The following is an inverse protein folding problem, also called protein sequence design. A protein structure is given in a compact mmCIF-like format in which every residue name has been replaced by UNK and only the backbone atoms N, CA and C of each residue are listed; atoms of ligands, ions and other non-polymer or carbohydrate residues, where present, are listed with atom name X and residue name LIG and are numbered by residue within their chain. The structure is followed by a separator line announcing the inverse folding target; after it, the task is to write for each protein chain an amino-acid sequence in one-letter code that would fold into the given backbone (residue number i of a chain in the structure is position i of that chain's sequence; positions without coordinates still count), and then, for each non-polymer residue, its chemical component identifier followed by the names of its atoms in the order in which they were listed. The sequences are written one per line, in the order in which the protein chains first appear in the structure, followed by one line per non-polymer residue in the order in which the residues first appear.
data_IF_201186552707
#
_entry.id   IF_201186552707
#
_cell.length_a   1.000
_cell.length_b   1.000
_cell.length_c   1.000
_cell.angle_alpha   90.00
_cell.angle_beta   90.00
_cell.angle_gamma   90.00
#
_symmetry.space_group_name_H-M   'P 1'
#
loop_
_entity.id
_entity.type
_entity.pdbx_description
1 polymer ?
#
# COMPACT_ATOMS: atom_id res chain seq x y z
N UNK A 1 12.66 -5.40 -20.94
CA UNK A 1 11.17 -4.57 -20.33
C UNK A 1 12.22 -4.80 -18.68
N UNK A 2 13.04 -5.63 -18.58
CA UNK A 2 13.57 -6.19 -17.51
C UNK A 2 14.97 -5.40 -16.69
N UNK A 3 15.49 -4.83 -18.07
CA UNK A 3 16.32 -3.76 -18.00
C UNK A 3 16.21 -2.01 -17.71
N UNK A 4 14.62 -2.37 -18.85
CA UNK A 4 13.91 -0.45 -18.20
C UNK A 4 13.47 -0.20 -16.78
N UNK A 5 12.47 -1.71 -16.02
CA UNK A 5 12.36 -1.90 -14.71
C UNK A 5 13.80 -1.38 -13.73
N UNK A 6 14.72 -2.40 -14.45
CA UNK A 6 16.27 -1.90 -13.49
C UNK A 6 16.57 -0.39 -13.23
N UNK A 7 16.69 0.24 -15.09
CA UNK A 7 16.64 1.27 -14.91
C UNK A 7 16.10 2.40 -14.28
N UNK A 8 14.48 2.34 -14.37
CA UNK A 8 13.49 2.96 -13.49
C UNK A 8 13.76 3.01 -11.74
N UNK A 9 13.99 1.63 -11.53
CA UNK A 9 14.62 1.21 -10.42
C UNK A 9 16.03 1.67 -9.61
N UNK A 10 16.63 2.22 -10.30
CA UNK A 10 17.85 3.22 -10.74
C UNK A 10 18.16 4.28 -10.47
N UNK A 11 16.97 4.79 -11.18
CA UNK A 11 16.61 6.42 -11.73
C UNK A 11 15.84 6.83 -10.23
N UNK A 12 15.02 6.11 -9.37
CA UNK A 12 14.30 6.24 -8.52
C UNK A 12 14.86 6.33 -6.76
N UNK A 13 15.93 5.96 -7.01
CA UNK A 13 16.93 6.17 -5.89
C UNK A 13 17.44 7.78 -5.16
N UNK A 14 16.56 8.52 -5.60
CA UNK A 14 16.78 9.85 -5.15
C UNK A 14 15.55 10.90 -4.92
N UNK A 15 15.22 10.90 -3.75
CA UNK A 15 14.20 12.06 -3.17
C UNK A 15 12.95 11.82 -2.40
N UNK A 16 13.31 12.72 -1.10
CA UNK A 16 12.29 12.69 0.26
C UNK A 16 11.35 13.58 0.49
N UNK A 17 10.66 13.13 1.32
CA UNK A 17 9.45 13.48 1.96
C UNK A 17 8.67 12.46 1.36
N UNK A 18 7.73 10.95 2.08
CA UNK A 18 6.92 10.09 1.78
C UNK A 18 5.74 10.92 2.57
N UNK A 19 5.17 11.46 1.22
CA UNK A 19 3.77 12.49 1.23
C UNK A 19 2.69 11.60 1.97
N UNK A 20 2.81 10.60 1.86
CA UNK A 20 1.74 9.60 2.46
C UNK A 20 0.23 9.75 1.73
N UNK A 21 0.83 9.87 0.73
CA UNK A 21 -0.50 10.11 -0.65
C UNK A 21 -1.47 11.05 -0.76
N UNK A 22 -1.11 12.59 0.11
CA UNK A 22 -1.59 13.87 0.24
C UNK A 22 -0.54 14.75 -0.39
N UNK A 23 -1.63 15.54 -1.96
CA UNK A 23 -0.79 16.35 -2.54
C UNK A 23 -0.79 17.81 -1.59
N UNK A 24 -1.88 18.20 -0.97
CA UNK A 24 -1.79 19.23 -0.32
C UNK A 24 -0.24 19.44 0.62
N UNK A 25 0.24 18.33 0.69
CA UNK A 25 1.36 18.60 1.75
C UNK A 25 2.61 18.76 1.04
N UNK A 26 2.74 19.13 -0.56
CA UNK A 26 3.71 19.97 -1.27
C UNK A 26 2.97 21.26 -1.12
N UNK A 27 2.71 21.54 -0.88
CA UNK A 27 2.15 23.17 -0.23
C UNK A 27 3.66 23.78 -0.25
N UNK A 28 3.82 25.07 -0.57
CA UNK A 28 4.80 25.78 -0.43
C UNK A 28 4.07 27.93 -0.17
N UNK A 29 5.06 27.74 0.27
CA UNK A 29 4.61 29.29 0.33
C UNK A 29 4.63 30.21 -0.82
N UNK A 30 5.03 29.51 -1.96
CA UNK A 30 4.89 30.33 -3.22
C UNK A 30 3.68 30.04 -3.78
N UNK A 31 2.96 30.87 -4.58
CA UNK A 31 1.68 31.06 -4.73
C UNK A 31 1.47 29.90 -5.98
N UNK A 32 2.79 30.16 -6.75
CA UNK A 32 2.68 29.12 -7.96
C UNK A 32 3.63 28.15 -7.74
N UNK A 33 3.05 26.41 -8.10
CA UNK A 33 4.12 25.40 -8.28
C UNK A 33 4.04 24.29 -9.08
N UNK A 34 4.80 23.71 -9.52
CA UNK A 34 4.36 22.27 -10.24
C UNK A 34 5.53 21.46 -9.23
N UNK A 35 4.58 20.17 -9.19
CA UNK A 35 5.41 19.13 -8.15
C UNK A 35 4.95 17.83 -9.24
N UNK A 36 6.30 17.09 -8.76
CA UNK A 36 6.04 15.75 -9.24
C UNK A 36 6.46 14.96 -8.34
N UNK A 37 6.30 14.04 -8.39
CA UNK A 37 6.44 12.96 -7.38
C UNK A 37 5.95 11.08 -7.65
N UNK A 38 6.67 9.98 -6.73
CA UNK A 38 6.43 9.17 -6.48
C UNK A 38 6.95 8.78 -5.37
N UNK A 39 6.31 7.61 -4.81
CA UNK A 39 6.62 7.08 -3.23
C UNK A 39 6.27 5.36 -3.71
N UNK A 40 7.04 4.46 -3.04
CA UNK A 40 6.74 3.26 -3.13
C UNK A 40 6.90 2.96 -1.61
N UNK A 41 6.10 2.39 -0.62
CA UNK A 41 6.15 1.69 0.37
C UNK A 41 5.46 0.45 0.38
N UNK A 42 6.41 -0.50 1.15
CA UNK A 42 5.76 -2.08 1.25
C UNK A 42 6.35 -2.39 2.86
N UNK A 43 5.46 -2.25 3.57
CA UNK A 43 5.97 -3.51 4.97
C UNK A 43 4.66 -4.49 5.66
N UNK A 44 5.20 -4.96 6.13
CA UNK A 44 4.67 -6.18 6.39
C UNK A 44 5.34 -6.93 8.17
N UNK A 45 4.36 -6.97 9.21
CA UNK A 45 4.37 -7.43 10.47
C UNK A 45 5.55 -9.05 10.64
N UNK A 46 5.37 -9.78 9.11
CA UNK A 46 6.24 -10.52 9.97
C UNK A 46 7.13 -11.41 8.49
N UNK A 47 6.56 -11.02 7.17
CA UNK A 47 7.72 -11.08 6.33
C UNK A 47 8.79 -10.31 6.42
N UNK A 48 10.05 -10.83 6.06
CA UNK A 48 11.36 -10.37 5.63
C UNK A 48 11.32 -9.64 4.60
N UNK A 49 12.08 -8.26 4.04
CA UNK A 49 12.05 -7.87 3.05
C UNK A 49 12.63 -8.90 1.72
N UNK A 50 14.30 -9.68 2.66
CA UNK A 50 14.73 -10.76 1.54
C UNK A 50 13.43 -12.08 1.10
N UNK A 51 12.71 -12.35 2.00
CA UNK A 51 11.49 -12.95 1.92
C UNK A 51 10.73 -12.64 0.54
N UNK A 52 9.94 -11.40 1.03
CA UNK A 52 9.40 -10.54 -0.06
C UNK A 52 9.95 -10.49 -1.50
N UNK A 53 10.77 -10.07 -1.53
CA UNK A 53 11.67 -9.90 -2.64
C UNK A 53 11.80 -10.68 -3.30
N UNK A 54 12.28 -12.11 -2.73
CA UNK A 54 12.71 -13.64 -3.45
C UNK A 54 11.19 -14.47 -3.94
N UNK A 55 10.39 -14.23 -3.10
CA UNK A 55 8.87 -14.38 -3.45
C UNK A 55 8.96 -13.63 -4.76
N UNK A 56 8.73 -12.34 -4.96
CA UNK A 56 8.25 -11.52 -5.93
C UNK A 56 9.33 -11.27 -7.25
N UNK A 57 10.13 -12.17 -7.36
CA UNK A 57 10.98 -12.40 -8.29
C UNK A 57 11.05 -14.07 -8.79
N UNK A 58 10.15 -14.33 -8.46
CA UNK A 58 10.09 -16.12 -8.32
C UNK A 58 11.62 -16.94 -8.13
N UNK A 59 12.07 -16.60 -7.15
CA UNK A 59 12.87 -17.20 -6.76
C UNK A 59 13.25 -18.48 -5.56
N UNK A 60 13.58 -19.60 -5.36
CA UNK A 60 13.65 -20.24 -4.55
C UNK A 60 13.42 -19.78 -3.00
N UNK A 61 12.08 -20.00 -2.07
CA UNK A 61 12.37 -20.00 -0.65
C UNK A 61 12.64 -21.55 0.15
N UNK A 62 14.04 -21.79 0.39
CA UNK A 62 14.38 -22.53 1.20
C UNK A 62 13.69 -22.37 2.62
N UNK A 63 13.83 -23.53 3.08
CA UNK A 63 13.35 -24.11 4.65
C UNK A 63 13.93 -23.21 5.81
N UNK A 64 14.98 -22.70 5.56
CA UNK A 64 15.48 -21.79 6.85
C UNK A 64 14.53 -19.79 7.03
N UNK A 65 14.61 -19.75 5.14
CA UNK A 65 13.96 -18.41 5.35
C UNK A 65 12.44 -18.51 5.50
N UNK A 66 11.78 -20.11 5.15
CA UNK A 66 10.62 -20.26 5.83
C UNK A 66 10.10 -20.10 7.41
N UNK A 67 11.18 -21.10 8.01
CA UNK A 67 11.30 -21.01 9.05
C UNK A 67 11.37 -19.90 10.43
N UNK A 68 12.16 -19.05 9.66
CA UNK A 68 12.38 -17.35 9.72
C UNK A 68 11.25 -16.99 10.00
N UNK A 69 10.86 -16.92 9.19
CA UNK A 69 9.24 -16.41 8.82
C UNK A 69 8.56 -16.65 10.02
N UNK A 70 8.14 -18.10 9.63
CA UNK A 70 7.38 -18.59 10.77
C UNK A 70 7.60 -18.14 12.43
N UNK A 71 8.89 -18.42 12.85
CA UNK A 71 8.69 -17.29 13.99
C UNK A 71 8.40 -15.81 14.30
N UNK A 72 7.78 -15.27 13.35
CA UNK A 72 7.07 -14.14 13.52
C UNK A 72 5.38 -14.22 13.09
N UNK A 73 5.58 -15.24 13.05
CA UNK A 73 3.73 -15.03 12.38
C UNK A 73 3.32 -15.30 13.95
N UNK A 74 1.97 -14.57 14.39
CA UNK A 74 1.22 -14.93 15.31
C UNK A 74 -0.22 -14.23 15.25
N UNK A 75 -1.12 -14.95 14.89
CA UNK A 75 -2.55 -14.71 15.15
C UNK A 75 -3.19 -14.22 13.49
N UNK A 76 -3.11 -12.93 13.28
CA UNK A 76 -3.25 -12.30 12.38
C UNK A 76 -2.25 -11.15 11.85
N UNK A 77 -1.78 -11.50 11.04
CA UNK A 77 -0.52 -11.16 10.20
C UNK A 77 -0.55 -10.20 8.81
N UNK A 78 -0.44 -8.96 9.06
CA UNK A 78 -0.37 -7.97 8.09
C UNK A 78 0.81 -8.03 6.74
N UNK A 79 0.26 -7.00 5.81
CA UNK A 79 1.61 -6.98 4.82
C UNK A 79 0.71 -5.53 4.04
N UNK A 80 1.29 -4.51 3.97
CA UNK A 80 0.55 -3.87 3.02
C UNK A 80 1.19 -2.76 2.57
N UNK A 81 1.05 -2.15 1.18
CA UNK A 81 2.55 -1.44 0.50
C UNK A 81 1.53 -0.05 0.00
N UNK A 82 1.60 0.91 -0.59
CA UNK A 82 1.24 1.66 -1.71
C UNK A 82 2.63 2.26 -2.60
N UNK A 83 1.50 2.43 -4.13
CA UNK A 83 2.59 2.68 -5.30
C UNK A 83 2.19 3.63 -5.79
N UNK A 84 2.71 4.47 -5.82
CA UNK A 84 1.90 6.39 -6.43
C UNK A 84 3.26 7.12 -6.85
N UNK A 85 2.25 7.75 -8.49
CA UNK A 85 3.02 8.71 -8.80
C UNK A 85 1.90 9.65 -8.85
N UNK A 86 2.61 11.35 -8.76
CA UNK A 86 1.89 12.18 -8.48
C UNK A 86 2.45 13.28 -9.21
N UNK A 87 1.12 14.05 -10.34
CA UNK A 87 1.70 15.34 -11.06
C UNK A 87 0.99 16.26 -10.31
N UNK A 88 1.03 17.41 -9.91
CA UNK A 88 -0.04 18.28 -8.67
C UNK A 88 1.04 19.98 -9.25
N UNK A 89 0.22 20.75 -9.62
CA UNK A 89 0.26 22.18 -9.69
C UNK A 89 -0.96 22.94 -8.72
N UNK A 90 0.03 23.56 -8.34
CA UNK A 90 -0.61 25.21 -7.43
C UNK A 90 -0.41 26.41 -8.28
N UNK A 91 -1.84 26.99 -8.44
CA UNK A 91 -1.65 28.33 -9.03
C UNK A 91 -2.60 29.17 -8.40
N UNK A 92 -2.79 30.55 -8.19
CA UNK A 92 -3.28 31.50 -7.94
C UNK A 92 -2.35 32.90 -8.08
N UNK A 93 -2.96 34.09 -7.97
CA UNK A 93 -2.87 35.12 -7.58
C UNK A 93 -1.83 35.56 -6.45
N UNK A 94 -0.23 36.56 -6.18
CA UNK A 94 0.16 36.61 -5.34
C UNK A 94 -0.88 37.64 -4.44
N UNK A 95 -1.17 38.46 -4.78
CA UNK A 95 -2.62 39.33 -4.23
C UNK A 95 -3.83 38.34 -3.23
N UNK A 96 -3.68 37.38 -3.90
CA UNK A 96 -4.86 36.33 -3.91
C UNK A 96 -4.83 35.61 -2.43
N UNK A 97 -6.18 35.06 -1.95
CA UNK A 97 -5.92 34.39 -0.82
C UNK A 97 -6.26 33.13 -1.13
N UNK A 98 -6.78 32.79 -2.17
CA UNK A 98 -7.28 31.71 -3.00
C UNK A 98 -5.69 31.26 -3.81
N UNK A 99 -5.56 30.13 -3.77
CA UNK A 99 -4.65 29.05 -4.86
C UNK A 99 -5.81 27.87 -5.48
N UNK A 100 -5.73 27.53 -6.43
CA UNK A 100 -6.32 26.51 -7.05
C UNK A 100 -5.26 25.26 -6.85
N UNK A 101 -5.53 24.05 -6.95
CA UNK A 101 -5.05 23.10 -7.33
C UNK A 101 -5.51 22.22 -8.19
N UNK A 102 -4.43 21.35 -9.49
CA UNK A 102 -4.83 20.63 -10.19
C UNK A 102 -3.93 19.75 -9.91
N UNK A 103 -4.38 18.54 -9.92
CA UNK A 103 -3.44 17.39 -10.29
C UNK A 103 -3.62 15.49 -10.81
N UNK A 104 -3.17 14.84 -11.46
CA UNK A 104 -3.07 13.77 -11.92
C UNK A 104 -2.48 12.88 -11.04
N UNK A 105 -2.18 11.60 -10.56
CA UNK A 105 -2.27 10.62 -9.78
C UNK A 105 -2.14 9.33 -10.58
N UNK A 106 -1.58 8.56 -10.31
CA UNK A 106 -1.40 6.95 -10.33
C UNK A 106 -1.96 6.49 -9.07
N UNK A 107 -2.28 5.33 -8.42
CA UNK A 107 -2.07 4.73 -7.31
C UNK A 107 -2.08 3.68 -7.08
N UNK A 108 -1.69 2.65 -6.69
CA UNK A 108 -2.12 1.18 -6.41
C UNK A 108 -1.44 0.89 -4.90
N UNK A 109 -2.49 0.57 -4.41
CA UNK A 109 -2.98 0.05 -2.77
C UNK A 109 -2.87 -1.94 -2.76
N UNK A 110 -1.99 -2.12 -2.32
CA UNK A 110 -2.10 -3.88 -1.97
C UNK A 110 -1.89 -3.57 -0.39
N UNK A 111 -2.96 -4.25 0.18
CA UNK A 111 -2.94 -4.80 1.94
C UNK A 111 -3.47 -6.44 1.68
N UNK A 112 -2.76 -7.36 2.94
CA UNK A 112 -3.32 -8.40 2.90
C UNK A 112 -2.69 -8.48 4.26
N UNK A 113 -4.51 -9.23 5.29
CA UNK A 113 -4.55 -10.45 6.16
C UNK A 113 -4.56 -11.30 6.65
N UNK A 114 -3.74 -12.10 6.79
CA UNK A 114 -4.03 -13.57 7.29
C UNK A 114 -3.48 -14.17 8.48
N UNK A 115 -4.22 -14.90 8.34
CA UNK A 115 -4.23 -16.09 9.82
C UNK A 115 -2.30 -17.08 9.43
N UNK A 116 -2.05 -17.09 10.71
CA UNK A 116 -1.03 -17.86 10.96
C UNK A 116 -0.84 -19.42 10.29
N UNK A 117 -2.13 -19.90 9.84
CA UNK A 117 -2.30 -21.06 9.51
C UNK A 117 -2.42 -20.89 7.77
N UNK A 118 -2.92 -19.95 7.61
CA UNK A 118 -2.80 -19.38 6.01
C UNK A 118 -1.39 -19.78 5.21
N UNK A 119 -0.27 -18.98 5.99
CA UNK A 119 1.04 -19.09 5.82
C UNK A 119 1.56 -20.36 6.31
N UNK A 120 1.41 -21.19 7.07
CA UNK A 120 1.49 -22.69 7.07
C UNK A 120 1.04 -23.29 6.10
N UNK A 121 0.02 -23.49 5.54
CA UNK A 121 -0.70 -24.21 4.77
C UNK A 121 -0.13 -23.85 3.43
N UNK A 122 0.05 -22.45 2.78
CA UNK A 122 0.59 -22.08 1.70
C UNK A 122 2.07 -22.07 1.08
N UNK A 123 3.22 -22.32 2.29
CA UNK A 123 4.25 -22.44 2.23
C UNK A 123 4.77 -23.86 2.73
N UNK A 124 3.92 -24.74 3.81
CA UNK A 124 4.49 -25.83 4.38
C UNK A 124 3.58 -26.79 3.69
N UNK A 125 2.61 -26.51 3.41
CA UNK A 125 1.42 -27.14 2.75
C UNK A 125 0.54 -28.37 3.84
N UNK A 126 -0.13 -29.06 3.81
CA UNK A 126 -1.28 -29.74 4.99
C UNK A 126 -0.71 -30.94 5.53
N UNK A 127 0.10 -30.98 5.58
CA UNK A 127 1.45 -32.26 6.28
C UNK A 127 1.69 -31.42 7.74
N UNK A 128 1.34 -30.07 7.83
CA UNK A 128 1.62 -29.30 9.06
C UNK A 128 0.23 -29.30 10.17
N UNK A 129 -1.01 -30.07 9.17
CA UNK A 129 -2.49 -30.30 10.33
C UNK A 129 -3.16 -31.70 10.00
N UNK A 130 -1.88 -32.38 9.76
CA UNK A 130 -2.71 -33.87 10.71
C UNK A 130 -3.41 -34.16 11.49
N UNK A 131 -4.24 -34.69 11.28
CA UNK A 131 -4.94 -34.66 12.57
C UNK A 131 -5.88 -33.26 13.03
N UNK A 132 -5.55 -32.46 12.56
CA UNK A 132 -5.87 -31.04 13.20
C UNK A 132 -6.79 -30.19 12.19
N UNK A 133 -7.38 -29.43 12.30
CA UNK A 133 -7.79 -28.30 11.43
C UNK A 133 -7.25 -27.14 11.33
N UNK A 134 -6.72 -26.63 10.04
CA UNK A 134 -6.35 -25.65 10.03
C UNK A 134 -7.47 -24.22 9.45
N UNK A 135 -7.39 -23.56 10.48
CA UNK A 135 -7.62 -22.15 10.56
C UNK A 135 -7.65 -21.54 8.82
N UNK A 136 -7.77 -21.33 7.81
CA UNK A 136 -7.95 -20.49 6.81
C UNK A 136 -8.86 -19.00 6.56
N UNK A 137 -9.97 -19.31 7.58
CA UNK A 137 -10.72 -18.47 7.21
C UNK A 137 -10.15 -16.85 7.90
N UNK A 138 -11.20 -15.61 8.03
CA UNK A 138 -10.68 -14.56 8.66
C UNK A 138 -9.20 -13.88 7.60
N UNK A 139 -9.48 -14.33 6.72
CA UNK A 139 -8.43 -13.99 5.66
C UNK A 139 -8.80 -12.88 4.55
N UNK A 140 -8.33 -11.84 4.40
CA UNK A 140 -8.30 -11.10 3.40
C UNK A 140 -7.14 -10.45 2.57
N UNK A 141 -7.22 -10.24 1.24
CA UNK A 141 -6.24 -9.71 0.36
C UNK A 141 -6.41 -8.58 -0.55
N UNK A 142 -6.19 -7.54 -0.71
CA UNK A 142 -6.93 -6.67 -1.43
C UNK A 142 -5.72 -5.75 -2.32
N UNK A 143 -5.98 -5.82 -3.34
CA UNK A 143 -4.89 -5.05 -4.57
C UNK A 143 -6.02 -4.05 -5.93
N UNK A 144 -5.67 -2.97 -5.60
CA UNK A 144 -6.54 -1.73 -6.39
C UNK A 144 -5.58 -0.74 -6.86
N UNK A 145 -5.60 -0.43 -8.29
CA UNK A 145 -5.28 0.43 -9.43
C UNK A 145 -6.22 1.25 -9.71
N UNK A 146 -5.79 2.73 -9.63
CA UNK A 146 -6.88 3.69 -10.25
C UNK A 146 -5.59 4.90 -10.61
N UNK A 147 -6.25 5.64 -11.74
CA UNK A 147 -5.53 7.03 -11.77
C UNK A 147 -6.80 8.37 -11.26
N UNK A 148 -6.14 9.52 -10.82
CA UNK A 148 -6.55 10.13 -9.77
C UNK A 148 -6.92 11.55 -10.65
N UNK A 149 -8.04 11.82 -11.44
CA UNK A 149 -7.79 13.39 -11.82
C UNK A 149 -8.25 14.27 -10.68
N UNK A 150 -7.73 15.57 -10.25
CA UNK A 150 -7.98 15.91 -8.90
C UNK A 150 -8.14 17.63 -9.50
N UNK A 151 -9.19 18.16 -8.80
CA UNK A 151 -9.34 19.42 -8.97
C UNK A 151 -9.81 20.51 -7.43
N UNK A 152 -9.02 21.27 -6.60
CA UNK A 152 -9.26 21.99 -5.35
C UNK A 152 -8.97 23.34 -5.61
N UNK A 153 -8.93 23.81 -4.23
CA UNK A 153 -9.07 24.77 -3.61
C UNK A 153 -8.31 24.67 -2.13
N UNK A 154 -7.02 25.77 -1.85
CA UNK A 154 -6.74 26.34 -0.96
C UNK A 154 -6.59 27.90 -0.74
N UNK A 155 -7.70 28.41 0.92
CA UNK A 155 -7.38 29.48 1.39
C UNK A 155 -6.03 29.54 2.23
N UNK A 156 -5.62 30.58 1.73
CA UNK A 156 -4.04 31.14 2.49
C UNK A 156 -4.07 32.43 2.54
N UNK A 157 -4.10 32.90 3.22
CA UNK A 157 -4.66 34.16 4.08
C UNK A 157 -3.09 35.23 4.17
N UNK A 158 -2.83 35.99 3.52
CA UNK A 158 -1.39 37.01 3.26
C UNK A 158 -0.50 36.78 4.71
N UNK A 159 -0.88 36.49 5.60
CA UNK A 159 -0.22 36.43 6.84
C UNK A 159 -0.23 34.94 7.47
N UNK A 160 1.16 34.73 7.54
CA UNK A 160 1.81 33.62 7.44
C UNK A 160 1.37 32.95 8.93
N UNK A 161 0.42 33.68 9.99
CA UNK A 161 0.36 33.23 11.36
C UNK A 161 -1.09 32.43 11.46
N UNK A 162 -1.99 32.58 10.34
CA UNK A 162 -3.55 32.21 10.07
C UNK A 162 -3.18 31.18 9.64
N UNK A 163 -4.77 30.37 10.03
CA UNK A 163 -4.92 28.74 9.63
C UNK A 163 -4.52 28.84 8.24
N UNK A 164 -4.32 27.93 7.40
CA UNK A 164 -4.32 27.59 5.95
C UNK A 164 -5.78 26.33 5.97
N UNK A 165 -6.67 26.12 5.04
CA UNK A 165 -7.34 25.11 4.49
C UNK A 165 -7.47 24.56 2.74
N UNK A 166 -8.10 23.43 2.58
CA UNK A 166 -7.78 23.25 1.76
C UNK A 166 -9.10 22.11 1.53
N UNK A 167 -9.62 22.16 0.32
CA UNK A 167 -10.68 20.42 -0.27
C UNK A 167 -9.83 20.70 -1.93
N UNK A 168 -10.20 19.29 -2.25
CA UNK A 168 -10.06 18.68 -2.96
C UNK A 168 -11.17 17.72 -3.76
N UNK A 169 -11.36 17.53 -4.67
CA UNK A 169 -12.47 16.31 -5.35
C UNK A 169 -12.02 15.80 -6.64
N UNK A 170 -11.73 14.49 -6.32
CA UNK A 170 -10.90 14.17 -7.82
C UNK A 170 -12.38 13.11 -8.37
N UNK A 171 -11.88 12.77 -9.86
CA UNK A 171 -12.64 12.15 -10.67
C UNK A 171 -11.39 10.52 -10.42
N UNK A 172 -11.98 9.38 -10.29
CA UNK A 172 -11.21 7.81 -9.90
C UNK A 172 -11.67 7.37 -11.33
N UNK A 173 -10.97 6.61 -11.98
CA UNK A 173 -10.76 6.07 -13.62
C UNK A 173 -9.88 4.80 -12.86
N UNK A 174 -10.85 4.04 -12.20
CA UNK A 174 -10.53 2.59 -11.57
C UNK A 174 -9.67 1.83 -13.11
N UNK A 175 -8.77 0.92 -13.07
CA UNK A 175 -7.39 0.14 -13.67
C UNK A 175 -8.13 -1.05 -13.20
N UNK A 176 -7.63 -1.49 -12.32
CA UNK A 176 -7.57 -2.63 -11.68
C UNK A 176 -7.82 -3.48 -10.43
N UNK A 177 -8.79 -4.29 -10.22
CA UNK A 177 -9.11 -4.61 -8.45
C UNK A 177 -8.89 -5.97 -8.15
N UNK A 178 -8.57 -6.32 -7.55
CA UNK A 178 -8.55 -7.79 -6.72
C UNK A 178 -9.11 -7.83 -5.44
N UNK A 179 -10.02 -8.69 -5.05
CA UNK A 179 -10.42 -8.36 -4.11
C UNK A 179 -10.47 -10.27 -3.24
N UNK A 180 -10.04 -11.11 -2.30
CA UNK A 180 -10.31 -12.16 -1.43
C UNK A 180 -10.77 -11.83 -0.11
N UNK A 181 -11.88 -12.75 0.00
CA UNK A 181 -11.79 -12.69 1.29
C UNK A 181 -12.52 -14.10 1.84
N UNK A 182 -11.73 -14.45 2.68
CA UNK A 182 -12.50 -15.78 3.44
C UNK A 182 -12.77 -15.72 4.74
N UNK A 183 -14.42 -15.96 5.33
CA UNK A 183 -14.73 -16.02 6.32
C UNK A 183 -14.39 -16.76 7.44
N UNK A 184 -15.17 -18.08 7.29
CA UNK A 184 -14.92 -18.86 7.79
C UNK A 184 -14.38 -20.41 7.28
N UNK A 185 -13.07 -20.65 6.38
CA UNK A 185 -12.57 -21.53 5.85
C UNK A 185 -11.86 -22.02 6.34
N UNK A 186 -11.38 -24.00 6.63
CA UNK A 186 -10.83 -24.29 6.87
C UNK A 186 -10.78 -25.56 6.07
N UNK A 187 -9.26 -26.36 6.66
CA UNK A 187 -8.72 -27.56 5.87
C UNK A 187 -8.90 -28.61 7.41
N UNK A 188 -9.10 -29.85 7.01
CA UNK A 188 -9.06 -30.89 8.06
C UNK A 188 -7.80 -32.12 7.35
N UNK A 189 -7.28 -32.44 7.68
CA UNK A 189 -5.81 -33.32 6.75
C UNK A 189 -6.30 -34.84 8.12
N UNK A 190 -6.81 -36.08 7.84
CA UNK A 190 -7.02 -37.12 8.38
C UNK A 190 -5.49 -37.63 9.19
N UNK A 191 -5.71 -38.26 10.41
CA UNK A 191 -4.25 -38.14 11.00
C UNK A 191 -3.56 -39.53 9.99
N UNK A 192 -4.37 -40.56 9.48
CA UNK A 192 -3.83 -41.47 8.63
C UNK A 192 -3.88 -41.11 6.98
N UNK A 193 -4.19 -39.81 7.01
CA UNK A 193 -4.13 -39.06 5.77
C UNK A 193 -5.07 -39.34 4.42
N UNK A 194 -5.94 -40.71 5.05
CA UNK A 194 -6.83 -41.46 4.62
C UNK A 194 -7.73 -40.25 3.64
N UNK A 195 -8.13 -38.56 4.23
CA UNK A 195 -8.87 -37.82 3.69
C UNK A 195 -8.52 -36.65 3.89
N UNK A 196 -9.42 -35.27 3.40
CA UNK A 196 -8.68 -33.84 3.55
C UNK A 196 -10.35 -33.71 3.43
N UNK A 197 -10.72 -32.94 4.32
CA UNK A 197 -11.85 -32.02 4.21
C UNK A 197 -11.66 -30.68 4.02
N UNK A 198 -12.24 -29.86 3.04
CA UNK A 198 -12.07 -28.44 2.89
C UNK A 198 -13.41 -27.55 2.69
N UNK A 199 -13.60 -27.16 4.33
CA UNK A 199 -14.74 -26.16 4.21
C UNK A 199 -14.34 -24.84 3.44
N UNK A 200 -14.98 -24.37 3.14
CA UNK A 200 -14.57 -22.90 2.36
C UNK A 200 -16.10 -21.95 2.16
N UNK A 201 -15.71 -20.64 3.03
CA UNK A 201 -17.10 -19.73 2.77
C UNK A 201 -16.01 -18.43 2.13
N UNK A 202 -16.06 -18.31 1.14
CA UNK A 202 -14.95 -17.19 0.50
C UNK A 202 -16.00 -16.32 -0.91
N UNK A 203 -15.23 -15.38 -1.14
CA UNK A 203 -15.41 -14.64 -1.91
C UNK A 203 -14.33 -13.97 -2.91
N UNK A 204 -13.96 -13.90 -3.75
CA UNK A 204 -13.07 -13.29 -5.43
C UNK A 204 -13.52 -12.42 -6.14
N UNK A 205 -13.23 -11.50 -5.69
CA UNK A 205 -14.21 -10.52 -7.15
C UNK A 205 -12.41 -9.81 -7.41
N UNK A 206 -12.62 -9.66 -8.55
CA UNK A 206 -11.66 -9.21 -10.19
C UNK A 206 -12.13 -8.39 -11.01
N UNK A 207 -11.37 -7.28 -11.25
CA UNK A 207 -12.14 -6.53 -12.62
C UNK A 207 -11.76 -7.27 -13.85
N UNK A 208 -12.09 -6.96 -14.92
CA UNK A 208 -12.04 -7.74 -16.12
C UNK A 208 -10.55 -7.90 -16.44
N UNK A 209 -10.35 -8.54 -17.10
CA UNK A 209 -9.16 -9.52 -17.16
C UNK A 209 -8.91 -9.41 -18.69
N UNK A 210 -9.89 -9.24 -19.32
CA UNK A 210 -9.09 -9.21 -20.83
C UNK A 210 -8.71 -7.31 -21.00
N UNK A 211 -9.23 -6.86 -20.08
CA UNK A 211 -8.67 -5.04 -20.33
C UNK A 211 -7.32 -4.46 -18.84
N UNK A 212 -6.28 -4.66 -19.09
CA UNK A 212 -5.33 -4.73 -18.25
C UNK A 212 -4.24 -3.54 -18.35
N UNK A 213 -4.41 -3.29 -20.05
CA UNK A 213 -3.56 -1.27 -19.98
C UNK A 213 -3.96 -0.50 -19.09
N UNK A 214 -2.78 0.07 -18.80
CA UNK A 214 -2.70 1.50 -18.15
C UNK A 214 -4.34 2.75 -18.42
N UNK A 215 -4.21 2.42 -20.23
CA UNK A 215 -5.44 2.84 -20.89
C UNK A 215 -7.01 2.63 -20.80
N UNK A 216 -6.71 0.97 -20.14
CA UNK A 216 -8.16 0.63 -19.96
C UNK A 216 -9.18 1.16 -18.97
N UNK A 217 -10.29 0.77 -18.80
CA UNK A 217 -11.27 1.26 -17.96
C UNK A 217 -12.06 0.30 -17.44
N UNK A 218 -11.98 0.09 -16.12
CA UNK A 218 -12.89 -0.97 -15.51
C UNK A 218 -13.34 -0.59 -14.30
N UNK A 219 -13.95 0.74 -14.21
CA UNK A 219 -14.12 1.24 -12.73
C UNK A 219 -14.07 2.76 -13.26
N UNK A 220 -15.47 3.20 -12.30
CA UNK A 220 -14.80 4.82 -12.18
C UNK A 220 -15.90 5.44 -10.45
N UNK A 221 -15.17 6.57 -10.09
CA UNK A 221 -15.64 6.41 -8.82
C UNK A 221 -15.36 7.90 -8.28
N UNK A 222 -15.37 8.44 -7.18
CA UNK A 222 -15.06 9.67 -6.72
C UNK A 222 -14.07 10.18 -5.61
N UNK A 223 -13.61 10.71 -5.29
CA UNK A 223 -12.97 11.29 -3.31
C UNK A 223 -13.01 12.54 -3.41
N UNK A 224 -13.01 12.41 -2.39
CA UNK A 224 -12.83 13.98 -1.24
C UNK A 224 -11.06 13.58 -0.63
N UNK A 225 -10.52 14.89 -0.41
CA UNK A 225 -9.56 15.37 0.42
C UNK A 225 -9.43 16.86 0.94
N UNK A 226 -9.44 16.54 2.36
CA UNK A 226 -9.58 17.88 3.38
C UNK A 226 -8.11 18.54 3.91
N UNK A 227 -7.77 19.36 4.03
CA UNK A 227 -6.26 19.87 4.69
C UNK A 227 -6.52 20.83 5.69
N UNK A 228 -5.78 21.01 6.38
CA UNK A 228 -6.07 22.28 7.32
C UNK A 228 -4.49 22.12 7.95
N UNK A 229 -4.05 24.00 8.02
CA UNK A 229 -2.45 24.18 8.60
C UNK A 229 -2.95 24.76 9.59
N UNK A 230 -2.51 24.97 10.93
CA UNK A 230 -2.43 26.06 11.94
C UNK A 230 -1.23 26.31 12.30
N UNK A 231 -0.86 27.24 11.93
CA UNK A 231 0.68 27.87 12.76
C UNK A 231 -0.03 28.30 14.44
N UNK A 232 0.92 28.38 15.29
CA UNK A 232 0.96 28.67 16.21
C UNK A 232 2.84 28.96 16.96
N UNK A 233 2.46 29.93 17.73
CA UNK A 233 3.95 30.29 18.49
C UNK A 233 3.69 29.68 19.75
N UNK A 234 5.07 28.59 20.27
CA UNK A 234 5.05 28.07 21.23
C UNK A 234 6.38 28.52 21.63
N UNK A 235 6.83 28.51 23.13
CA UNK A 235 7.88 28.55 24.02
C UNK A 235 9.15 27.86 23.55
N UNK A 236 9.08 26.45 22.64
CA UNK A 236 9.97 26.32 21.78
C UNK A 236 10.22 26.64 20.68
N UNK A 237 9.56 27.57 19.90
CA UNK A 237 9.74 28.02 18.64
C UNK A 237 8.29 27.94 17.53
N UNK A 238 8.56 28.34 16.36
CA UNK A 238 7.69 28.08 15.57
C UNK A 238 6.93 27.17 15.23
N UNK A 239 5.77 26.81 15.81
CA UNK A 239 5.51 25.23 15.48
C UNK A 239 4.13 25.77 14.26
N UNK A 240 3.48 24.06 14.01
CA UNK A 240 2.00 24.33 13.60
C UNK A 240 1.48 22.76 13.36
N UNK A 241 0.29 22.81 13.81
CA UNK A 241 -0.69 21.57 13.04
C UNK A 241 -0.96 21.24 12.29
N UNK A 242 -0.93 20.27 11.30
CA UNK A 242 -1.60 19.73 9.83
C UNK A 242 -2.58 18.54 10.52
N UNK A 243 -3.67 18.70 9.81
CA UNK A 243 -4.44 17.87 9.85
C UNK A 243 -4.79 17.59 8.36
N UNK A 244 -4.73 15.91 7.83
CA UNK A 244 -5.28 15.90 6.32
C UNK A 244 -6.36 14.25 6.31
N UNK A 245 -7.12 14.36 5.81
CA UNK A 245 -8.04 13.54 5.17
C UNK A 245 -7.44 12.94 3.68
N UNK A 246 -7.59 12.15 3.35
CA UNK A 246 -7.33 12.04 2.01
C UNK A 246 -7.72 10.88 1.23
N UNK A 247 -8.49 10.11 0.21
CA UNK A 247 -9.05 8.93 -0.53
C UNK A 247 -10.41 8.74 0.11
N UNK A 248 -11.15 10.35 0.55
CA UNK A 248 -12.52 9.31 0.92
C UNK A 248 -13.61 9.41 -0.05
N UNK A 249 -13.18 8.10 -0.40
CA UNK A 249 -14.13 7.73 -2.15
C UNK A 249 -14.49 6.13 -1.91
N UNK A 250 -14.80 6.07 -3.07
CA UNK A 250 -14.87 4.88 -3.45
C UNK A 250 -14.89 4.63 -5.20
N UNK A 251 -14.80 3.54 -5.74
CA UNK A 251 -14.78 3.01 -7.39
C UNK A 251 -16.11 2.06 -7.06
N UNK A 252 -16.86 2.31 -8.77
CA UNK A 252 -17.88 1.04 -9.18
C UNK A 252 -17.24 1.01 -10.01
N UNK A 253 -16.66 -0.67 -9.72
CA UNK A 253 -16.41 -1.43 -11.16
C UNK A 253 -17.53 -1.88 -11.90
N UNK A 254 -16.91 -2.27 -13.48
CA UNK A 254 -17.84 -2.64 -14.39
C UNK A 254 -18.80 -3.85 -14.45
N UNK A 255 -19.82 -4.14 -15.04
CA UNK A 255 -20.55 -5.42 -15.05
C UNK A 255 -20.05 -6.30 -15.21
N UNK A 256 -18.28 -6.33 -16.20
CA UNK A 256 -17.69 -7.28 -16.52
C UNK A 256 -16.66 -7.60 -15.35
N UNK A 257 -17.34 -6.89 -14.02
CA UNK A 257 -16.17 -7.95 -12.87
C UNK A 257 -16.83 -9.67 -12.47
N UNK A 258 -15.84 -10.28 -12.12
CA UNK A 258 -16.06 -11.83 -12.24
C UNK A 258 -15.83 -11.29 -10.71
N UNK A 259 -16.94 -12.11 -10.09
CA UNK A 259 -17.17 -12.70 -8.77
C UNK A 259 -17.67 -14.33 -8.37
N UNK A 260 -16.62 -14.62 -7.49
CA UNK A 260 -16.88 -16.05 -7.21
C UNK A 260 -16.92 -15.88 -6.07
N UNK A 261 -17.79 -16.69 -5.97
CA UNK A 261 -18.27 -17.03 -4.07
C UNK A 261 -18.12 -19.00 -4.07
N UNK A 262 -17.63 -19.39 -3.15
CA UNK A 262 -17.55 -20.72 -2.56
C UNK A 262 -18.24 -20.83 -0.87
N UNK A 263 -18.96 -21.64 -1.18
CA UNK A 263 -19.87 -21.62 0.34
C UNK A 263 -19.83 -23.56 0.29
N UNK A 264 -19.05 -23.84 0.58
CA UNK A 264 -19.20 -25.60 0.58
C UNK A 264 -18.39 -25.97 1.21
N UNK A 265 -18.40 -27.99 1.27
CA UNK A 265 -17.74 -28.41 1.87
C UNK A 265 -17.19 -29.48 0.82
N UNK A 266 -16.01 -29.54 0.55
CA UNK A 266 -15.07 -30.65 -0.28
C UNK A 266 -14.49 -31.64 0.39
N UNK A 267 -14.68 -32.83 0.15
CA UNK A 267 -14.14 -34.11 0.81
C UNK A 267 -13.32 -35.32 -0.45
N UNK A 268 -11.67 -34.86 -0.02
CA UNK A 268 -10.57 -35.85 -0.96
C UNK A 268 -10.40 -36.51 -0.25
N UNK A 269 -10.70 -37.94 -0.87
CA UNK A 269 -10.36 -39.03 0.09
C UNK A 269 -8.92 -39.69 -0.92
N UNK A 270 -8.75 -39.33 -1.84
CA UNK A 270 -7.43 -39.26 -3.21
C UNK A 270 -7.88 -39.99 -4.59
N UNK A 271 -7.39 -40.44 -5.02
CA UNK A 271 -7.19 -41.49 -5.77
C UNK A 271 -6.92 -42.66 -5.91
N UNK A 272 -7.34 -43.80 -6.57
CA UNK A 272 -7.30 -45.08 -6.17
C UNK A 272 -6.74 -45.41 -7.20
N UNK A 273 -5.31 -45.60 -7.42
CA UNK A 273 -4.34 -46.43 -8.35
C UNK A 273 -4.33 -47.75 -8.52
N UNK A 274 -5.13 -48.29 -9.24
CA UNK A 274 -4.60 -50.36 -9.30
C UNK A 274 -3.57 -50.67 -9.71
N UNK A 275 -2.85 -49.93 -10.33
CA UNK A 275 -1.25 -50.06 -10.93
C UNK A 275 -0.69 -48.71 -10.98
N UNK A 276 0.50 -48.62 -10.88
CA UNK A 276 0.93 -47.27 -10.38
C UNK A 276 1.76 -47.25 -12.31
N UNK A 277 2.04 -48.13 -12.72
CA UNK A 277 2.84 -48.54 -13.96
C UNK A 277 2.13 -48.28 -15.07
N UNK A 278 0.69 -48.53 -15.01
CA UNK A 278 -0.28 -48.42 -15.86
C UNK A 278 -0.92 -46.46 -15.93
N UNK A 279 -0.25 -45.98 -14.86
CA UNK A 279 -0.52 -44.57 -14.76
C UNK A 279 -0.54 -43.63 -16.13
N UNK A 280 -1.47 -43.20 -16.89
CA UNK A 280 -1.43 -42.78 -18.15
C UNK A 280 -1.95 -40.68 -17.31
N UNK A 281 -1.38 -40.36 -18.48
CA UNK A 281 -1.44 -38.61 -18.13
C UNK A 281 -3.25 -38.38 -17.75
N UNK A 282 -3.99 -39.09 -18.43
CA UNK A 282 -5.53 -38.94 -18.61
C UNK A 282 -5.45 -39.09 -17.10
N UNK A 283 -4.94 -39.66 -16.71
CA UNK A 283 -5.48 -40.29 -15.16
C UNK A 283 -5.35 -38.96 -13.95
N UNK A 284 -4.19 -38.21 -14.26
CA UNK A 284 -3.55 -36.68 -13.19
C UNK A 284 -4.44 -35.76 -14.39
N UNK A 285 -5.09 -35.79 -15.52
CA UNK A 285 -5.80 -34.57 -16.00
C UNK A 285 -7.33 -34.68 -15.38
N UNK A 286 -7.66 -36.39 -15.10
CA UNK A 286 -9.26 -36.34 -14.15
C UNK A 286 -8.78 -35.35 -12.86
N UNK A 287 -8.20 -34.69 -12.54
CA UNK A 287 -7.79 -34.24 -11.21
C UNK A 287 -7.34 -32.46 -11.54
N UNK A 288 -7.62 -32.31 -12.72
CA UNK A 288 -7.31 -30.85 -13.13
C UNK A 288 -7.87 -29.37 -12.01
N UNK A 289 -7.20 -28.99 -11.67
CA UNK A 289 -7.45 -27.81 -10.52
C UNK A 289 -9.35 -27.01 -10.96
N UNK A 290 -9.22 -26.76 -12.26
CA UNK A 290 -10.09 -26.30 -13.11
C UNK A 290 -11.44 -27.16 -12.89
N UNK A 291 -11.27 -28.43 -12.86
CA UNK A 291 -12.79 -29.04 -12.37
C UNK A 291 -13.42 -28.94 -11.12
N UNK A 292 -12.07 -29.04 -10.37
CA UNK A 292 -12.78 -28.68 -8.79
C UNK A 292 -13.54 -27.21 -8.46
N UNK A 293 -12.69 -26.53 -9.28
CA UNK A 293 -12.41 -25.02 -9.24
C UNK A 293 -14.31 -24.59 -9.50
N UNK A 294 -14.38 -25.26 -10.79
CA UNK A 294 -15.76 -24.60 -11.64
C UNK A 294 -16.98 -25.79 -10.80
N UNK A 295 -16.72 -26.69 -9.88
CA UNK A 295 -17.71 -27.68 -9.37
C UNK A 295 -17.64 -26.77 -7.77
N UNK A 296 -17.19 -26.28 -7.21
CA UNK A 296 -16.79 -25.77 -5.91
C UNK A 296 -17.39 -24.06 -5.96
N UNK A 297 -17.50 -23.69 -6.77
CA UNK A 297 -17.44 -21.77 -7.09
C UNK A 297 -18.68 -21.28 -7.99
N UNK A 298 -19.52 -20.54 -7.67
CA UNK A 298 -20.28 -19.53 -8.28
C UNK A 298 -19.99 -18.49 -8.54
N UNK A 299 -19.97 -18.38 -10.58
CA UNK A 299 -19.19 -17.64 -11.12
C UNK A 299 -20.26 -16.35 -11.70
N UNK A 300 -20.41 -15.16 -11.04
CA UNK A 300 -21.12 -14.15 -11.59
C UNK A 300 -20.16 -13.62 -12.49
N UNK A 301 -21.29 -12.22 -12.79
CA UNK A 301 -20.40 -11.36 -13.73
C UNK A 301 -21.36 -9.87 -13.21
N UNK A 302 -20.79 -9.12 -12.55
CA UNK A 302 -21.95 -7.94 -11.73
C UNK A 302 -21.05 -7.00 -11.18
N UNK A 303 -21.47 -5.68 -11.37
CA UNK A 303 -20.83 -4.55 -10.70
C UNK A 303 -20.46 -4.62 -9.07
N UNK A 304 -19.25 -3.99 -8.89
CA UNK A 304 -19.17 -4.41 -7.86
C UNK A 304 -18.40 -2.83 -7.41
N UNK A 305 -18.62 -2.73 -6.38
CA UNK A 305 -18.05 -1.13 -5.31
C UNK A 305 -16.76 -1.55 -4.76
N UNK A 306 -15.78 -1.00 -4.40
CA UNK A 306 -14.97 -0.89 -3.33
C UNK A 306 -14.67 0.54 -2.79
N UNK A 307 -14.78 0.88 -1.24
CA UNK A 307 -14.21 2.38 -0.61
C UNK A 307 -12.70 2.03 -0.72
N UNK A 308 -12.52 3.09 -0.71
CA UNK A 308 -10.99 3.22 -1.12
C UNK A 308 -10.24 3.43 0.45
N UNK A 309 -8.94 3.25 0.72
CA UNK A 309 -8.22 3.12 2.19
C UNK A 309 -7.88 4.69 2.52
N UNK A 310 -9.23 5.26 3.64
CA UNK A 310 -9.05 6.42 3.52
C UNK A 310 -7.83 6.94 4.42
N UNK A 311 -6.91 7.94 4.62
CA UNK A 311 -6.15 8.62 5.05
C UNK A 311 -6.31 9.41 5.49
N UNK A 312 -6.20 8.57 7.54
CA UNK A 312 -6.20 10.13 8.63
C UNK A 312 -4.95 10.04 8.73
N UNK A 313 -4.47 11.97 8.73
CA UNK A 313 -3.20 12.26 8.80
C UNK A 313 -3.26 13.50 10.37
N UNK A 314 -2.33 13.35 11.06
CA UNK A 314 -1.98 14.51 12.36
C UNK A 314 -0.70 14.26 11.89
N UNK A 315 0.19 15.85 11.68
CA UNK A 315 1.46 16.16 12.06
C UNK A 315 1.44 17.37 13.11
N UNK A 316 2.50 17.17 13.97
CA UNK A 316 2.64 18.34 14.19
C UNK A 316 4.18 18.83 14.70
N UNK A 317 4.21 20.16 13.86
CA UNK A 317 5.58 20.44 13.94
C UNK A 317 6.20 21.42 14.54
N UNK A 318 7.50 21.62 14.87
CA UNK A 318 8.41 22.57 15.78
C UNK A 318 9.25 22.79 15.22
N UNK A 319 9.79 24.25 14.74
CA UNK A 319 10.61 25.03 14.45
C UNK A 319 11.49 25.26 15.59
N UNK A 320 12.44 24.59 15.99
CA UNK A 320 13.37 25.01 16.92
C UNK A 320 14.29 26.43 17.13
N UNK A 321 14.85 26.24 15.56
CA UNK A 321 15.82 26.92 15.34
C UNK A 321 16.00 27.02 13.77
N UNK A 322 17.06 28.02 13.12
CA UNK A 322 16.81 27.87 11.60
C UNK A 322 17.64 26.43 11.19
N UNK A 323 18.44 25.91 11.95
CA UNK A 323 18.83 24.60 11.83
C UNK A 323 18.18 23.60 11.46
N UNK A 324 17.73 23.48 12.71
CA UNK A 324 16.12 22.47 13.34
C UNK A 324 14.81 22.51 13.30
N UNK A 325 14.73 21.59 12.74
CA UNK A 325 12.95 21.35 12.61
C UNK A 325 12.11 19.91 13.71
N UNK A 326 11.52 19.68 14.35
CA UNK A 326 11.06 18.53 14.50
C UNK A 326 10.04 18.10 14.66
N UNK A 327 9.15 17.32 13.68
CA UNK A 327 8.10 16.90 13.59
C UNK A 327 8.13 15.57 14.33
N UNK A 328 6.26 15.81 14.76
CA UNK A 328 5.98 13.95 15.41
C UNK A 328 4.30 13.94 14.28
N UNK A 329 4.17 12.96 14.34
CA UNK A 329 3.04 11.90 13.46
C UNK A 329 2.13 11.32 13.89
N UNK A 330 0.90 11.05 13.35
CA UNK A 330 0.07 9.42 13.71
C UNK A 330 -0.73 9.48 12.42
N UNK A 331 -0.72 8.60 11.55
CA UNK A 331 -1.03 8.07 10.16
C UNK A 331 -2.19 6.86 10.92
N UNK A 332 -3.47 6.83 9.80
CA UNK A 332 -4.22 5.76 9.85
C UNK A 332 -4.90 5.62 8.52
N UNK A 333 -4.76 4.02 8.31
CA UNK A 333 -5.63 3.78 6.74
C UNK A 333 -6.99 3.35 7.13
N UNK A 334 -7.92 3.78 7.37
CA UNK A 334 -9.04 2.81 7.21
C UNK A 334 -9.58 1.97 6.34
N UNK A 335 -10.58 1.10 6.32
CA UNK A 335 -10.78 0.08 5.18
C UNK A 335 -9.49 -0.57 4.33
N UNK A 336 -8.43 -0.90 5.20
CA UNK A 336 -6.92 -1.18 4.57
C UNK A 336 -6.36 -2.39 5.66
N UNK A 337 -7.02 -2.94 6.85
CA UNK A 337 -6.24 -3.50 7.94
C UNK A 337 -5.03 -3.18 8.54
N UNK A 338 -4.90 -1.20 8.65
CA UNK A 338 -3.46 -0.96 9.00
C UNK A 338 -3.66 -0.54 10.42
N UNK A 339 -2.57 -0.75 10.93
CA UNK A 339 -2.71 -0.49 12.28
C UNK A 339 -2.34 1.15 12.44
N UNK A 340 -2.70 1.93 14.16
CA UNK A 340 -1.96 3.16 14.24
C UNK A 340 -0.64 3.16 13.45
N UNK A 341 0.02 4.27 12.88
CA UNK A 341 1.39 4.41 12.91
C UNK A 341 1.61 5.72 13.58
N UNK A 342 2.56 5.69 14.51
CA UNK A 342 3.41 6.56 14.75
C UNK A 342 4.65 7.04 14.44
N UNK A 343 5.13 8.27 14.05
CA UNK A 343 6.45 8.61 13.61
C UNK A 343 6.44 10.23 14.40
N UNK A 344 8.24 10.14 14.52
CA UNK A 344 8.86 11.02 14.33
C UNK A 344 9.83 11.43 13.25
N UNK A 345 9.98 12.61 12.78
CA UNK A 345 11.31 12.84 12.21
C UNK A 345 12.00 14.60 12.32
N UNK A 346 13.25 14.22 12.59
CA UNK A 346 14.22 15.07 12.87
C UNK A 346 14.90 16.01 11.49
N UNK A 347 14.70 16.80 11.10
CA UNK A 347 15.15 17.86 9.80
C UNK A 347 16.24 19.03 10.43
N UNK A 348 17.21 18.49 9.77
CA UNK A 348 18.64 18.91 9.78
C UNK A 348 18.65 20.62 8.71
N UNK A 349 19.02 21.50 8.72
CA UNK A 349 19.19 22.39 7.86
C UNK A 349 20.78 22.54 7.61
N UNK A 350 21.32 22.86 6.44
CA UNK A 350 22.84 22.69 6.25
C UNK A 350 22.66 23.67 5.30
N UNK A 351 22.96 25.19 5.73
CA UNK A 351 22.77 26.40 4.83
C UNK A 351 21.51 26.25 3.90
N UNK A 352 21.04 27.52 3.49
CA UNK A 352 19.58 27.87 2.67
C UNK A 352 19.48 26.61 1.96
N UNK A 353 20.06 25.71 1.69
CA UNK A 353 19.84 25.07 0.47
C UNK A 353 19.88 23.28 0.45
N UNK A 354 20.11 23.08 1.76
CA UNK A 354 20.56 21.25 1.63
C UNK A 354 19.76 20.88 3.30
N UNK A 355 18.92 20.08 3.33
CA UNK A 355 18.39 19.76 4.28
C UNK A 355 18.61 17.77 4.35
N UNK A 356 18.72 17.44 5.54
CA UNK A 356 18.70 16.20 5.96
C UNK A 356 17.61 16.06 6.64
N UNK A 357 16.77 14.89 6.83
CA UNK A 357 15.93 14.31 8.27
C UNK A 357 15.75 12.94 7.97
N UNK A 358 15.74 12.58 9.41
CA UNK A 358 15.89 11.30 9.74
C UNK A 358 14.85 10.93 10.34
N UNK A 359 13.76 9.51 10.49
CA UNK A 359 12.77 8.94 10.14
C UNK A 359 12.60 7.97 11.47
N UNK A 360 11.71 8.00 12.38
CA UNK A 360 11.38 6.57 12.92
C UNK A 360 9.96 7.04 13.20
N UNK A 361 9.23 5.24 12.59
CA UNK A 361 8.15 5.12 12.85
C UNK A 361 8.21 4.07 13.53
N UNK A 362 6.57 3.72 13.77
CA UNK A 362 6.07 2.83 14.50
C UNK A 362 4.77 1.92 14.08
N UNK A 363 4.68 0.86 13.59
CA UNK A 363 2.89 0.78 13.69
C UNK A 363 2.82 0.52 11.94
N UNK A 364 1.33 0.97 11.52
CA UNK A 364 1.02 0.37 10.05
C UNK A 364 1.21 -0.96 9.69
N UNK A 365 1.44 -1.55 8.50
CA UNK A 365 1.50 -3.21 8.46
C UNK A 365 2.57 -3.67 8.66
N UNK A 366 3.77 -2.79 9.41
CA UNK A 366 5.48 -3.08 9.70
C UNK A 366 4.89 -2.89 11.54
N UNK A 367 5.99 -2.94 11.84
CA UNK A 367 6.78 -2.55 12.88
C UNK A 367 7.22 -1.52 13.59
N UNK A 368 9.03 -1.67 13.22
CA UNK A 368 9.79 -0.41 13.57
C UNK A 368 10.09 -0.05 12.23
N UNK A 369 10.59 1.45 11.68
CA UNK A 369 10.93 1.68 10.73
C UNK A 369 11.73 3.02 10.82
N UNK A 370 12.79 3.29 10.13
CA UNK A 370 13.78 3.95 10.07
C UNK A 370 14.17 4.26 9.07
N UNK A 371 14.14 5.85 9.20
CA UNK A 371 14.54 6.61 7.38
C UNK A 371 15.69 7.56 7.22
N UNK A 372 15.89 7.52 6.37
CA UNK A 372 16.86 8.86 5.99
C UNK A 372 16.39 9.88 4.42
N UNK A 373 16.29 10.85 4.71
CA UNK A 373 16.25 12.05 3.37
C UNK A 373 16.84 12.75 3.48
N UNK A 374 17.13 13.00 1.45
CA UNK A 374 17.82 14.48 1.62
C UNK A 374 16.71 15.71 0.80
N UNK A 375 17.00 16.96 1.08
CA UNK A 375 16.88 17.62 0.14
C UNK A 375 17.73 18.69 -0.40
N UNK A 376 17.13 19.21 -1.19
CA UNK A 376 18.25 20.43 -1.89
C UNK A 376 17.54 21.07 -2.96
N UNK A 377 17.45 22.66 -2.68
CA UNK A 377 17.25 24.12 -3.67
C UNK A 377 18.20 23.98 -4.03
N UNK A 378 17.25 24.13 -5.58
CA UNK A 378 18.50 24.82 -6.49
C UNK A 378 18.01 25.89 -7.12
N UNK A 379 18.55 26.44 -7.44
CA UNK A 379 18.91 28.38 -7.92
C UNK A 379 17.23 28.60 -7.60
N UNK A 380 16.84 28.69 -6.09
CA UNK A 380 16.07 28.84 -5.33
C UNK A 380 14.66 28.31 -5.81
N UNK A 381 14.39 27.98 -6.79
CA UNK A 381 13.42 27.75 -8.01
C UNK A 381 13.07 25.69 -7.53
N UNK A 382 13.96 25.37 -8.10
CA UNK A 382 13.73 24.08 -7.85
C UNK A 382 14.42 23.49 -6.46
N UNK A 383 13.10 22.72 -5.44
CA UNK A 383 13.08 22.00 -4.92
C UNK A 383 13.65 20.51 -5.19
N UNK A 384 14.40 19.77 -4.74
CA UNK A 384 14.49 18.26 -5.30
C UNK A 384 14.53 17.79 -3.61
N UNK A 385 13.68 16.42 -3.52
CA UNK A 385 14.38 15.81 -2.38
C UNK A 385 13.89 14.45 -2.53
N UNK A 386 14.73 13.27 -1.26
CA UNK A 386 14.95 12.07 -1.62
C UNK A 386 15.20 11.16 -0.59
N UNK A 387 14.59 9.90 -0.50
CA UNK A 387 14.97 9.12 0.78
C UNK A 387 14.26 7.76 0.70
N UNK A 388 14.25 7.44 1.91
CA UNK A 388 12.96 6.70 2.46
C UNK A 388 12.78 6.27 4.16
N UNK A 389 11.44 6.12 4.26
CA UNK A 389 11.16 5.68 5.76
C UNK A 389 11.85 4.11 6.56
N UNK A 390 11.98 3.62 5.35
CA UNK A 390 12.62 2.16 5.69
C UNK A 390 13.89 1.66 5.02
N UNK A 391 14.93 2.45 5.57
CA UNK A 391 16.31 2.50 5.21
C UNK A 391 16.72 0.96 5.41
N UNK A 392 16.10 0.76 6.79
CA UNK A 392 17.25 -0.33 7.23
C UNK A 392 16.56 -1.94 6.39
N UNK A 393 15.61 -1.68 5.00
CA UNK A 393 15.48 -2.74 3.97
C UNK A 393 16.10 -2.67 2.87
N UNK A 394 17.03 -1.77 2.62
CA UNK A 394 17.86 -1.88 2.12
C UNK A 394 19.29 -2.26 2.47
N UNK A 395 19.78 -1.90 4.18
CA UNK A 395 20.82 -2.04 4.62
C UNK A 395 20.66 -3.83 4.95
N UNK A 396 19.54 -4.02 5.46
CA UNK A 396 19.68 -5.31 6.40
C UNK A 396 18.26 -5.95 5.65
N UNK A 397 18.20 -6.08 4.62
CA UNK A 397 16.65 -6.92 3.78
C UNK A 397 16.40 -8.10 4.84
N UNK A 398 17.31 -9.19 5.05
CA UNK A 398 16.72 -10.26 6.12
C UNK A 398 16.05 -10.02 7.71
N UNK A 399 16.54 -9.29 8.13
CA UNK A 399 16.06 -8.49 9.21
C UNK A 399 14.98 -7.37 9.05
N UNK A 400 14.61 -6.79 7.91
CA UNK A 400 13.96 -5.66 7.83
C UNK A 400 12.31 -6.33 7.32
N UNK A 401 11.51 -5.34 7.71
CA UNK A 401 10.03 -5.93 7.81
C UNK A 401 9.50 -4.64 7.01
N UNK A 402 10.12 -3.75 6.19
CA UNK A 402 9.90 -2.86 5.33
C UNK A 402 10.88 -2.01 4.36
N UNK A 403 10.27 -1.80 3.31
CA UNK A 403 11.01 -1.14 2.31
C UNK A 403 10.28 -0.03 1.76
N UNK A 404 11.23 1.36 1.53
CA UNK A 404 10.29 2.40 0.74
C UNK A 404 11.10 2.74 0.25
N UNK A 405 11.10 3.77 -0.80
CA UNK A 405 11.70 4.76 -1.59
C UNK A 405 10.50 6.00 -2.01
N UNK A 406 10.93 6.94 -2.03
CA UNK A 406 10.01 8.22 -2.71
C UNK A 406 10.99 9.75 -3.30
N UNK A 407 10.46 10.34 -4.14
CA UNK A 407 11.16 11.01 -4.88
C UNK A 407 10.15 12.10 -5.36
N UNK A 408 10.21 13.29 -4.98
CA UNK A 408 9.47 14.61 -5.55
C UNK A 408 10.77 15.45 -6.13
N UNK A 409 10.03 16.64 -7.23
CA UNK A 409 10.60 17.17 -7.91
C UNK A 409 9.66 18.41 -7.40
N UNK A 410 9.88 20.00 -7.01
CA UNK A 410 8.77 20.80 -6.71
C UNK A 410 9.45 22.62 -7.61
N UNK A 411 9.06 22.66 -8.70
CA UNK A 411 9.89 23.99 -8.81
C UNK A 411 8.00 25.09 -8.45
N UNK A 412 8.93 26.29 -8.42
CA UNK A 412 8.47 27.75 -7.93
C UNK A 412 8.41 28.74 -8.86
N UNK A 413 7.13 28.99 -9.56
CA UNK A 413 7.45 30.36 -9.88
C UNK A 413 7.82 31.60 -9.63
#
# INVERSE_FOLDING_TARGET
VRKILLILILISSTLSHAQFGNDFLFYSSNKRSLNLGGEYELNSDFLSNSFINRFAQGGYIDKTMKDEQLKRVTGINVIGGLLSTNFTSFFGKDSSEYRFIAGVNHRQFFNASITDDVFKFGFYGNKQFVGENANLGNSQINNYSFQEFKLGFLVDGPDTTKAIMGMALSYLKGQSFFRLNTNSSSLFTAADASYINLTTNAQLSLSDTASRNWYDFNGHGMSAEFFAETPYKSKLGNSKFILSVSNLGFIKWSSNTLNYTADSTFNYSGVYINDIFALKDSTLNAISLDSITESATNLDRAKSSTNLPVTFLIIHKIRFSKLFEFTTGFRHLFNANYKPYLFTEGTFYFADKLSINTHLGFGGYGKLSGGLGLSSTIKKHLVIKLGSNSIQGIISPKKSLGQSAYVSLSYKF
#
